data_IF_500167649166
#
_entry.id   IF_500167649166
#
_cell.length_a   1.000
_cell.length_b   1.000
_cell.length_c   1.000
_cell.angle_alpha   90.00
_cell.angle_beta   90.00
_cell.angle_gamma   90.00
#
_symmetry.space_group_name_H-M   'P 1'
#
loop_
_entity.id
_entity.type
_entity.pdbx_description
1 polymer ?
#
# COMPACT_ATOMS: atom_id res chain seq x y z
N UNK A 1 -4.27 23.26 22.67
CA UNK A 1 -3.84 24.37 21.56
C UNK A 1 -3.74 23.57 20.12
N UNK A 2 -4.85 23.62 19.40
CA UNK A 2 -5.04 22.91 18.13
C UNK A 2 -3.68 23.55 17.13
N UNK A 3 -2.93 23.13 16.16
CA UNK A 3 -2.48 23.52 14.85
C UNK A 3 -2.72 22.18 13.68
N UNK A 4 -3.51 21.83 12.90
CA UNK A 4 -3.94 21.29 11.49
C UNK A 4 -3.03 22.37 10.57
N UNK A 5 -1.71 22.26 10.52
CA UNK A 5 -1.44 22.66 9.01
C UNK A 5 -1.66 22.32 7.69
N UNK A 6 -2.64 22.29 6.94
CA UNK A 6 -2.64 22.21 5.93
C UNK A 6 -2.38 23.78 5.16
N UNK A 7 -1.48 23.21 4.11
CA UNK A 7 -1.46 24.00 2.70
C UNK A 7 0.21 23.95 2.24
N UNK A 8 0.23 24.07 1.12
CA UNK A 8 1.49 23.93 0.39
C UNK A 8 1.22 22.75 -0.69
N UNK A 9 0.55 22.58 -2.10
CA UNK A 9 0.78 23.28 -3.40
C UNK A 9 1.81 23.06 -3.56
N UNK A 10 2.34 21.74 -4.26
CA UNK A 10 3.19 21.28 -5.26
C UNK A 10 2.09 20.55 -6.47
N UNK A 11 1.98 20.66 -7.46
CA UNK A 11 1.05 19.47 -8.41
C UNK A 11 2.53 18.78 -8.38
N UNK A 12 2.56 17.66 -7.06
CA UNK A 12 3.43 16.48 -7.34
C UNK A 12 2.58 15.63 -8.87
N UNK A 13 2.67 16.04 -9.95
CA UNK A 13 2.39 14.64 -11.46
C UNK A 13 1.86 13.33 -10.61
N UNK A 14 0.86 13.85 -10.90
CA UNK A 14 0.25 12.02 -11.18
C UNK A 14 0.22 11.62 -12.50
N UNK A 15 1.37 11.39 -12.20
CA UNK A 15 1.58 10.69 -13.29
C UNK A 15 0.30 8.98 -12.53
N UNK A 16 -0.32 8.86 -13.02
CA UNK A 16 -1.36 8.00 -13.14
C UNK A 16 -0.33 6.94 -13.34
N UNK A 17 0.30 6.22 -12.74
CA UNK A 17 0.83 5.47 -13.18
C UNK A 17 -0.27 4.10 -13.38
N UNK A 18 0.08 3.49 -14.71
CA UNK A 18 -1.81 3.01 -15.84
C UNK A 18 -1.32 1.87 -14.46
N UNK A 19 -2.83 1.48 -13.66
CA UNK A 19 -2.68 0.44 -13.06
C UNK A 19 -3.57 -0.48 -13.98
N UNK A 20 -2.80 -1.71 -14.35
CA UNK A 20 -3.24 -2.60 -15.11
C UNK A 20 -4.61 -3.28 -13.85
N UNK A 21 -5.93 -4.04 -14.82
CA UNK A 21 -6.19 -4.52 -14.27
C UNK A 21 -5.95 -5.67 -14.17
N UNK A 22 -6.04 -7.25 -12.37
CA UNK A 22 -5.96 -7.59 -12.18
C UNK A 22 -6.83 -8.65 -13.53
N UNK A 23 -5.54 -9.51 -13.79
CA UNK A 23 -5.76 -10.75 -14.94
C UNK A 23 -6.91 -11.89 -14.07
N UNK A 24 -7.64 -12.42 -14.11
CA UNK A 24 -8.52 -13.74 -13.20
C UNK A 24 -7.23 -14.33 -12.98
N UNK A 25 -7.53 -15.15 -11.73
CA UNK A 25 -6.51 -16.09 -11.22
C UNK A 25 -7.57 -17.04 -10.60
N UNK A 26 -7.07 -18.79 -10.79
CA UNK A 26 -7.86 -20.06 -10.22
C UNK A 26 -7.75 -19.89 -8.97
N UNK A 27 -9.02 -20.86 -7.97
CA UNK A 27 -9.10 -20.65 -6.84
C UNK A 27 -8.08 -21.34 -6.18
N UNK A 28 -7.72 -20.72 -4.76
CA UNK A 28 -6.45 -21.39 -4.41
C UNK A 28 -4.83 -20.40 -4.75
N UNK A 29 -4.65 -20.36 -5.84
CA UNK A 29 -3.43 -19.29 -6.71
C UNK A 29 -3.04 -18.22 -5.72
N UNK A 30 -1.75 -18.19 -5.93
CA UNK A 30 -1.12 -16.98 -4.59
C UNK A 30 -1.07 -15.92 -6.01
N UNK A 31 -1.66 -14.88 -5.59
CA UNK A 31 -2.01 -13.18 -6.29
C UNK A 31 -1.26 -12.06 -5.99
N UNK A 32 -1.33 -12.32 -4.73
CA UNK A 32 0.13 -11.58 -4.06
C UNK A 32 1.47 -11.91 -2.86
N UNK A 33 2.46 -11.62 -2.87
CA UNK A 33 3.17 -12.00 -1.82
C UNK A 33 3.83 -10.65 -1.84
N UNK A 34 4.04 -10.29 -0.48
CA UNK A 34 5.58 -9.93 0.38
C UNK A 34 5.78 -10.28 1.17
N UNK A 35 7.24 -10.04 1.62
CA UNK A 35 7.80 -10.06 2.36
C UNK A 35 8.74 -9.33 3.26
N UNK A 36 8.76 -9.22 4.59
CA UNK A 36 9.16 -8.36 5.45
C UNK A 36 8.48 -6.91 4.86
N UNK A 37 7.12 -6.52 5.04
CA UNK A 37 6.28 -5.19 4.96
C UNK A 37 6.61 -4.52 6.12
N UNK A 38 6.92 -2.99 6.50
CA UNK A 38 6.90 -2.61 7.26
C UNK A 38 6.08 -1.06 7.12
N UNK A 39 5.39 -0.85 8.47
CA UNK A 39 4.41 -0.04 7.85
C UNK A 39 4.70 1.33 9.05
N UNK A 40 4.86 2.45 9.05
CA UNK A 40 5.23 3.47 10.22
C UNK A 40 3.75 4.53 9.58
N UNK A 41 3.04 4.47 11.20
CA UNK A 41 1.75 5.79 11.00
C UNK A 41 2.33 6.40 11.99
N UNK A 42 2.55 7.98 12.40
CA UNK A 42 2.77 8.99 13.27
C UNK A 42 3.62 8.41 13.88
N UNK A 43 4.61 8.34 13.08
CA UNK A 43 6.10 8.35 13.84
C UNK A 43 6.62 6.69 14.50
N UNK A 44 5.41 5.68 14.67
CA UNK A 44 5.00 4.40 15.31
C UNK A 44 5.04 3.59 14.62
N UNK A 45 6.15 1.99 14.47
CA UNK A 45 5.78 1.05 13.63
C UNK A 45 4.81 0.16 13.83
N UNK A 46 3.93 -0.27 13.05
CA UNK A 46 2.38 -0.69 12.91
C UNK A 46 2.90 -1.50 12.19
N UNK A 47 3.68 -2.10 11.03
CA UNK A 47 3.88 -3.34 10.72
C UNK A 47 5.34 -3.54 11.45
N UNK A 48 6.31 -4.47 11.28
CA UNK A 48 7.93 -4.73 11.47
C UNK A 48 7.98 -5.86 10.73
N UNK A 49 8.06 -6.15 9.57
CA UNK A 49 8.87 -7.51 9.47
C UNK A 49 8.08 -8.59 9.27
N UNK A 50 7.01 -8.12 8.81
CA UNK A 50 5.34 -8.84 8.30
C UNK A 50 5.37 -9.86 6.60
N UNK A 51 5.49 -11.26 7.09
CA UNK A 51 4.75 -11.73 5.74
C UNK A 51 3.49 -11.71 5.33
N UNK A 52 3.15 -11.45 3.94
CA UNK A 52 1.87 -11.38 3.60
C UNK A 52 1.76 -12.12 2.21
N UNK A 53 0.79 -13.63 2.22
CA UNK A 53 0.27 -13.92 1.40
C UNK A 53 -1.25 -13.33 1.07
N UNK A 54 -1.59 -13.39 -0.32
CA UNK A 54 -2.69 -13.33 -0.56
C UNK A 54 -3.30 -14.47 -1.98
N UNK A 55 -4.36 -15.26 -1.48
CA UNK A 55 -4.77 -16.12 -2.31
C UNK A 55 -6.21 -15.88 -3.37
N UNK A 56 -6.54 -16.27 -4.36
CA UNK A 56 -7.75 -16.47 -4.60
C UNK A 56 -8.75 -17.20 -4.02
N UNK A 57 -10.18 -16.59 -4.06
CA UNK A 57 -11.31 -17.26 -3.50
C UNK A 57 -11.37 -16.79 -1.82
#
# INVERSE_FOLDING_TARGET
MTAVRLRGLLPALVTRRPRALPSPAAPGETVAEAVGVRVDRGGRAVLDSVGVEVRAG
#
